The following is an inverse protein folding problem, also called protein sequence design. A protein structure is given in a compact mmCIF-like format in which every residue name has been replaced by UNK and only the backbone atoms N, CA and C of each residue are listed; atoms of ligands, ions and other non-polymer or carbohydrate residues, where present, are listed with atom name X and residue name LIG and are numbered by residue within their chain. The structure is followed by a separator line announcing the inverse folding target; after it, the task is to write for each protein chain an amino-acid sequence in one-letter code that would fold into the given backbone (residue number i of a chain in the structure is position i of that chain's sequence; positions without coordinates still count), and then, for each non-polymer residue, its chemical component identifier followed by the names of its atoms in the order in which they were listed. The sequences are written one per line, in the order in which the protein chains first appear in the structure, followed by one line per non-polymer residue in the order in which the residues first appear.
data_IF_135493458883
#
_entry.id   IF_135493458883
#
_cell.length_a   1.000
_cell.length_b   1.000
_cell.length_c   1.000
_cell.angle_alpha   90.00
_cell.angle_beta   90.00
_cell.angle_gamma   90.00
#
_symmetry.space_group_name_H-M   'P 1'
#
loop_
_entity.id
_entity.type
_entity.pdbx_description
1 polymer ?
#
# COMPACT_ATOMS: atom_id res chain seq x y z
N UNK A 1 15.78 25.09 -11.85
CA UNK A 1 14.92 24.50 -13.35
C UNK A 1 14.33 23.53 -12.63
N UNK A 2 13.10 23.61 -12.50
CA UNK A 2 12.46 22.77 -11.54
C UNK A 2 11.79 21.96 -12.14
N UNK A 3 12.03 20.51 -12.77
CA UNK A 3 11.85 19.52 -13.11
C UNK A 3 10.61 19.33 -13.27
N UNK A 4 10.59 19.67 -14.52
CA UNK A 4 9.24 19.76 -15.62
C UNK A 4 8.12 17.58 -14.36
N UNK A 5 7.35 18.02 -13.49
CA UNK A 5 6.73 16.94 -12.62
C UNK A 5 5.86 16.33 -13.76
N UNK A 6 6.41 15.21 -15.01
CA UNK A 6 5.54 14.94 -15.59
C UNK A 6 4.29 13.90 -14.66
N UNK A 7 3.14 13.89 -15.01
CA UNK A 7 1.81 13.67 -14.23
C UNK A 7 1.90 12.62 -14.61
N UNK A 8 1.76 11.53 -13.68
CA UNK A 8 1.93 9.76 -13.90
C UNK A 8 0.66 9.19 -14.59
N UNK A 9 0.03 9.69 -15.61
CA UNK A 9 -0.77 9.09 -16.21
C UNK A 9 -1.49 7.34 -16.52
N UNK A 10 -1.79 7.25 -14.93
CA UNK A 10 -2.47 5.55 -14.76
C UNK A 10 -3.53 5.35 -15.17
N UNK A 11 -3.38 4.81 -16.02
CA UNK A 11 -4.94 3.76 -16.85
C UNK A 11 -5.85 3.11 -15.59
N UNK A 12 -6.66 3.24 -16.38
CA UNK A 12 -8.38 2.00 -15.61
C UNK A 12 -7.48 0.94 -15.48
N UNK A 13 -7.67 0.02 -14.70
CA UNK A 13 -7.26 -1.47 -14.70
C UNK A 13 -8.51 -2.35 -15.54
N UNK A 14 -8.07 -3.10 -16.03
CA UNK A 14 -9.03 -3.59 -17.54
C UNK A 14 -9.94 -4.69 -16.35
N UNK A 15 -11.11 -4.59 -16.33
CA UNK A 15 -12.09 -5.60 -15.67
C UNK A 15 -12.51 -5.12 -14.25
N UNK A 16 -12.46 -3.46 -14.28
CA UNK A 16 -13.04 -3.51 -12.75
C UNK A 16 -14.58 -2.97 -12.75
N UNK A 17 -14.91 -3.92 -11.98
CA UNK A 17 -16.37 -3.70 -11.17
C UNK A 17 -17.07 -2.92 -11.00
N UNK A 18 -17.57 -1.68 -11.35
CA UNK A 18 -17.25 0.07 -11.37
C UNK A 18 -17.35 0.97 -12.42
N UNK A 19 -16.28 0.67 -13.44
CA UNK A 19 -16.23 1.16 -14.69
C UNK A 19 -15.08 2.63 -14.17
N UNK A 20 -15.35 3.12 -15.45
CA UNK A 20 -14.67 4.59 -15.49
C UNK A 20 -15.03 5.33 -14.33
N UNK A 21 -16.45 5.72 -13.93
CA UNK A 21 -16.74 6.43 -12.99
C UNK A 21 -16.31 6.77 -11.95
N UNK A 22 -15.98 4.83 -10.82
CA UNK A 22 -15.59 4.93 -9.99
C UNK A 22 -14.02 5.41 -10.20
N UNK A 23 -13.36 4.99 -11.36
CA UNK A 23 -11.79 5.09 -11.38
C UNK A 23 -11.81 7.01 -11.39
N UNK A 24 -13.06 7.39 -12.23
CA UNK A 24 -12.43 8.87 -12.37
C UNK A 24 -12.64 9.91 -10.60
N UNK A 25 -13.82 9.19 -10.25
CA UNK A 25 -13.74 9.86 -8.62
C UNK A 25 -12.49 9.78 -7.66
N UNK A 26 -12.31 8.36 -8.00
CA UNK A 26 -10.80 8.11 -6.85
C UNK A 26 -9.63 9.19 -7.80
N UNK A 27 -10.20 9.43 -9.15
CA UNK A 27 -8.29 10.37 -9.53
C UNK A 27 -8.94 11.71 -8.56
N UNK A 28 -10.24 12.50 -9.20
CA UNK A 28 -10.67 13.53 -9.06
C UNK A 28 -10.33 13.78 -7.16
N UNK A 29 -10.12 12.82 -6.76
CA UNK A 29 -9.85 12.84 -5.10
C UNK A 29 -8.53 12.86 -4.78
N UNK A 30 -7.89 12.21 -5.38
CA UNK A 30 -6.05 12.25 -6.06
C UNK A 30 -5.55 14.32 -6.15
N UNK A 31 -6.14 14.55 -7.50
CA UNK A 31 -6.27 15.96 -7.44
C UNK A 31 -6.61 17.27 -6.77
N UNK A 32 -7.62 16.93 -5.86
CA UNK A 32 -7.93 17.13 -4.91
C UNK A 32 -7.34 17.21 -3.29
N UNK A 33 -6.04 16.65 -3.46
CA UNK A 33 -5.30 16.53 -2.18
C UNK A 33 -4.50 18.05 -2.15
N UNK A 34 -4.15 18.22 -1.20
CA UNK A 34 -3.58 19.54 -0.94
C UNK A 34 -1.83 19.59 -1.61
N UNK A 35 -1.15 19.82 -2.50
CA UNK A 35 0.48 20.18 -2.58
C UNK A 35 1.05 19.81 -1.53
N UNK A 36 0.02 20.44 -0.21
CA UNK A 36 1.34 20.22 1.25
C UNK A 36 0.99 18.57 1.49
N UNK A 37 -0.20 18.47 1.51
CA UNK A 37 -0.23 16.54 1.75
C UNK A 37 0.63 15.63 0.96
N UNK A 38 0.73 16.00 -0.73
CA UNK A 38 1.46 15.53 -1.60
C UNK A 38 2.85 15.68 -1.23
N UNK A 39 3.40 16.78 -0.31
CA UNK A 39 4.56 17.44 -0.33
C UNK A 39 5.27 16.18 0.97
N UNK A 40 4.16 16.07 2.18
CA UNK A 40 4.70 15.27 3.26
C UNK A 40 4.36 13.71 2.98
N UNK A 41 3.81 13.56 2.45
CA UNK A 41 4.10 11.79 1.47
C UNK A 41 4.68 11.46 0.91
N UNK A 42 5.44 12.55 0.28
CA UNK A 42 6.83 12.59 -0.47
C UNK A 42 7.94 12.27 0.66
N UNK A 43 7.75 13.51 1.97
CA UNK A 43 8.81 13.48 2.89
C UNK A 43 9.17 12.14 3.67
N UNK A 44 7.71 11.17 3.88
CA UNK A 44 7.50 10.51 4.84
C UNK A 44 7.95 8.93 3.66
N UNK A 45 7.74 8.85 2.48
CA UNK A 45 8.23 8.23 1.56
C UNK A 45 9.44 8.22 1.37
N UNK A 46 10.17 9.14 1.95
CA UNK A 46 12.12 9.55 1.75
C UNK A 46 12.42 8.66 3.08
N UNK A 47 11.37 9.33 3.68
CA UNK A 47 12.31 9.04 5.42
C UNK A 47 11.98 7.29 5.83
N UNK A 48 10.50 6.52 5.15
CA UNK A 48 10.78 5.10 4.89
C UNK A 48 11.49 4.39 4.13
N UNK A 49 11.92 4.84 3.05
CA UNK A 49 12.94 4.68 1.86
C UNK A 49 14.19 4.57 2.55
N UNK A 50 14.93 5.50 3.25
CA UNK A 50 16.09 6.03 3.98
C UNK A 50 16.05 5.03 5.35
N UNK A 51 15.00 4.77 6.17
CA UNK A 51 14.96 3.73 7.26
C UNK A 51 15.12 2.37 6.70
N UNK A 52 14.77 1.51 5.76
CA UNK A 52 14.88 0.08 4.97
C UNK A 52 16.24 0.55 4.29
N UNK A 53 17.22 1.41 3.81
CA UNK A 53 17.91 1.22 3.46
C UNK A 53 19.20 1.18 4.73
N UNK A 54 18.92 2.27 6.08
CA UNK A 54 19.66 2.02 6.95
C UNK A 54 19.35 1.26 8.21
N UNK A 55 18.22 0.53 8.09
CA UNK A 55 17.80 -0.89 8.33
C UNK A 55 18.63 -1.89 7.61
N UNK A 56 20.54 -1.85 7.12
CA UNK A 56 20.56 -2.67 6.73
C UNK A 56 20.18 -3.83 6.83
N UNK A 57 19.39 -4.75 6.92
CA UNK A 57 19.30 -6.37 7.34
C UNK A 57 20.43 -6.40 6.22
N UNK A 58 21.28 -6.81 6.99
CA UNK A 58 22.61 -7.44 6.65
C UNK A 58 22.30 -9.40 5.61
N UNK A 59 21.72 -8.82 4.86
CA UNK A 59 20.77 -9.90 3.55
C UNK A 59 22.34 -10.63 3.05
N UNK A 60 23.47 -10.29 3.46
CA UNK A 60 24.57 -10.73 3.35
C UNK A 60 25.09 -12.21 4.05
N UNK A 61 23.67 -12.97 4.39
CA UNK A 61 23.65 -14.82 4.65
C UNK A 61 23.53 -15.26 3.13
N UNK A 62 24.26 -15.09 2.59
CA UNK A 62 24.47 -16.22 0.90
C UNK A 62 23.81 -17.54 1.37
N UNK A 63 22.32 -17.18 2.09
CA UNK A 63 21.69 -18.33 2.46
C UNK A 63 20.34 -18.17 1.12
N UNK A 64 20.92 -18.76 -0.05
CA UNK A 64 19.94 -19.75 -1.45
C UNK A 64 18.40 -19.66 -0.84
N UNK A 65 18.07 -18.55 -1.08
CA UNK A 65 16.63 -18.34 -1.08
C UNK A 65 16.22 -19.78 -1.37
N UNK A 66 15.51 -20.25 -0.54
CA UNK A 66 15.26 -21.76 -0.51
C UNK A 66 13.84 -21.54 -1.47
N UNK A 67 13.82 -22.23 -2.25
CA UNK A 67 12.70 -21.78 -3.10
C UNK A 67 11.23 -21.66 -2.74
N UNK A 68 10.86 -21.64 -1.79
CA UNK A 68 9.67 -21.53 -1.02
C UNK A 68 8.37 -21.58 -1.88
N UNK A 69 7.50 -21.88 -2.41
CA UNK A 69 6.30 -21.48 -2.98
C UNK A 69 5.76 -20.69 -2.35
N UNK A 70 5.24 -20.11 -3.10
CA UNK A 70 4.32 -19.14 -3.08
C UNK A 70 2.98 -19.42 -2.15
N UNK A 71 2.27 -18.60 -1.41
CA UNK A 71 1.53 -19.00 -0.48
C UNK A 71 0.47 -19.31 -1.58
N UNK A 72 -0.19 -20.49 -1.30
CA UNK A 72 -1.49 -20.98 -2.07
C UNK A 72 -2.77 -20.26 -1.51
N UNK A 73 -3.58 -19.80 -2.54
CA UNK A 73 -4.33 -19.47 -2.26
C UNK A 73 -5.75 -19.79 -1.15
N UNK A 74 -5.89 -20.70 -0.78
CA UNK A 74 -5.72 -21.23 0.30
C UNK A 74 -5.24 -20.80 1.82
N UNK A 75 -4.19 -20.68 1.85
CA UNK A 75 -3.39 -19.97 3.24
C UNK A 75 -3.55 -18.58 3.30
N UNK A 76 -3.62 -17.63 2.19
CA UNK A 76 -4.14 -16.32 1.81
C UNK A 76 -5.38 -16.36 2.63
N UNK A 77 -5.97 -16.95 2.23
CA UNK A 77 -7.76 -17.02 2.51
C UNK A 77 -8.02 -17.25 4.07
N UNK A 78 -7.18 -18.25 4.61
CA UNK A 78 -7.27 -18.52 5.67
C UNK A 78 -6.20 -17.39 6.80
N UNK A 79 -4.99 -16.53 6.34
CA UNK A 79 -4.51 -15.51 6.73
C UNK A 79 -5.97 -14.45 7.13
N UNK A 80 -6.26 -14.31 5.72
CA UNK A 80 -7.79 -13.26 5.80
C UNK A 80 -8.72 -13.17 6.69
N UNK A 81 -9.16 -14.74 6.95
CA UNK A 81 -9.92 -15.08 7.81
C UNK A 81 -9.45 -14.65 9.54
N UNK A 82 -8.14 -15.48 9.53
CA UNK A 82 -8.11 -14.59 11.01
C UNK A 82 -7.44 -12.93 10.97
N UNK A 83 -7.45 -11.99 10.27
CA UNK A 83 -7.57 -10.97 10.58
C UNK A 83 -8.91 -10.31 10.58
N UNK A 84 -9.67 -10.98 10.20
CA UNK A 84 -11.01 -10.73 9.98
C UNK A 84 -11.70 -10.82 11.36
N UNK A 85 -11.17 -11.34 12.02
CA UNK A 85 -11.53 -12.43 13.39
C UNK A 85 -10.96 -11.31 14.07
N UNK A 86 -9.95 -11.06 14.16
CA UNK A 86 -8.95 -10.73 14.99
C UNK A 86 -9.97 -8.70 15.05
N UNK A 87 -9.76 -8.52 13.64
CA UNK A 87 -10.51 -6.95 13.49
C UNK A 87 -12.12 -6.94 14.65
N UNK A 88 -12.71 -8.05 14.12
CA UNK A 88 -14.10 -8.07 14.99
C UNK A 88 -13.73 -8.08 16.12
N UNK A 89 -12.73 -8.75 16.76
CA UNK A 89 -12.43 -8.59 18.72
C UNK A 89 -12.38 -7.33 19.34
N UNK A 90 -11.11 -6.79 17.96
CA UNK A 90 -11.25 -5.13 18.61
C UNK A 90 -12.35 -4.43 18.62
N UNK A 91 -12.85 -4.65 17.59
CA UNK A 91 -13.84 -3.61 17.15
C UNK A 91 -15.25 -3.28 18.14
N UNK A 92 -15.71 -4.80 19.25
CA UNK A 92 -16.40 -4.77 20.18
C UNK A 92 -15.84 -3.83 21.48
N UNK A 93 -14.64 -2.99 21.12
CA UNK A 93 -14.53 -2.23 22.32
C UNK A 93 -14.79 -0.69 22.29
N UNK A 94 -15.83 -0.31 20.98
CA UNK A 94 -15.86 1.15 20.35
C UNK A 94 -16.99 1.51 21.27
N UNK A 95 -18.06 0.64 21.62
CA UNK A 95 -18.93 1.08 22.25
C UNK A 95 -19.09 1.38 23.97
N UNK A 96 -17.77 1.49 24.69
CA UNK A 96 -17.90 2.12 26.13
C UNK A 96 -16.23 2.73 26.26
N UNK A 97 -16.30 4.28 25.24
CA UNK A 97 -15.57 5.46 25.68
C UNK A 97 -16.50 6.32 25.26
#
# INVERSE_FOLDING_TARGET
MLDEKLPIVIEPPKGMVGGEEEYEEWMSIDEDIPVAATLADLEVCQAVCQQDQAVNVDDSDGDECVEENPPTNTEMRQAFDILKRGMQRCSTNFLFL
#
